data_IF_380498371057
#
_entry.id   IF_380498371057
#
_cell.length_a   1.000
_cell.length_b   1.000
_cell.length_c   1.000
_cell.angle_alpha   90.00
_cell.angle_beta   90.00
_cell.angle_gamma   90.00
#
_symmetry.space_group_name_H-M   'P 1'
#
loop_
_entity.id
_entity.type
_entity.pdbx_description
1 polymer ?
#
# COMPACT_ATOMS: atom_id res chain seq x y z
N UNK A 1 -22.06 15.86 30.20
CA UNK A 1 -20.88 15.54 30.40
C UNK A 1 -19.89 16.14 29.41
N UNK A 2 -19.90 17.72 29.21
CA UNK A 2 -18.81 18.00 28.68
C UNK A 2 -17.45 17.63 28.15
N UNK A 3 -17.57 18.02 26.85
CA UNK A 3 -16.24 17.29 25.90
C UNK A 3 -15.13 18.50 25.81
N UNK A 4 -14.00 18.14 25.96
CA UNK A 4 -13.10 19.19 26.24
C UNK A 4 -12.74 19.72 24.46
N UNK A 5 -12.63 21.33 24.76
CA UNK A 5 -11.81 21.78 23.05
C UNK A 5 -10.59 21.78 22.56
N UNK A 6 -10.71 21.74 21.72
CA UNK A 6 -9.13 21.13 21.42
C UNK A 6 -8.30 22.67 21.37
N UNK A 7 -7.50 23.09 21.96
CA UNK A 7 -6.90 24.36 21.81
C UNK A 7 -6.27 24.62 20.39
N UNK A 8 -6.14 25.42 19.73
CA UNK A 8 -5.14 25.54 18.25
C UNK A 8 -3.81 25.34 18.86
N UNK A 9 -2.75 24.96 17.87
CA UNK A 9 -1.77 24.85 17.96
C UNK A 9 -0.93 26.33 17.25
N UNK A 10 -0.21 27.10 18.38
CA UNK A 10 0.17 27.97 17.93
C UNK A 10 1.84 27.48 16.61
N UNK A 11 1.73 28.65 15.79
CA UNK A 11 2.27 29.14 14.78
C UNK A 11 3.91 28.92 14.93
N UNK A 12 4.60 28.15 14.08
CA UNK A 12 6.30 28.46 14.34
C UNK A 12 6.50 29.74 13.36
N UNK A 13 7.64 30.25 14.24
CA UNK A 13 8.50 31.50 13.83
C UNK A 13 9.50 30.87 12.27
N UNK A 14 9.24 31.65 11.69
CA UNK A 14 10.22 31.23 10.26
C UNK A 14 10.87 32.82 9.78
N UNK A 15 11.16 33.49 10.67
CA UNK A 15 12.53 34.33 10.29
C UNK A 15 12.69 34.70 11.94
N UNK A 16 13.89 35.79 11.59
CA UNK A 16 14.52 36.58 13.22
C UNK A 16 15.64 35.02 13.86
N UNK A 17 15.65 35.79 14.78
CA UNK A 17 16.86 35.77 16.01
C UNK A 17 16.62 34.19 16.45
N UNK A 18 15.40 33.68 16.53
CA UNK A 18 15.01 32.25 17.26
C UNK A 18 14.98 31.33 15.95
N UNK A 19 14.63 31.91 14.82
CA UNK A 19 14.10 30.79 13.47
C UNK A 19 15.92 30.42 13.25
N UNK A 20 16.88 31.64 13.30
CA UNK A 20 18.15 31.03 12.75
C UNK A 20 18.88 30.73 13.91
N UNK A 21 18.28 30.37 15.65
CA UNK A 21 19.12 30.00 16.21
C UNK A 21 18.83 28.19 16.31
N UNK A 22 17.79 28.22 15.91
CA UNK A 22 17.31 26.84 15.66
C UNK A 22 17.45 26.17 14.56
N UNK A 23 17.81 27.10 13.30
CA UNK A 23 18.86 26.37 11.85
C UNK A 23 19.64 26.27 12.27
N UNK A 24 20.63 27.05 13.01
CA UNK A 24 22.14 26.53 13.16
C UNK A 24 22.41 25.45 14.02
N UNK A 25 21.64 25.43 14.88
CA UNK A 25 21.37 24.45 16.08
C UNK A 25 21.55 22.64 15.09
N UNK A 26 20.22 22.72 14.47
CA UNK A 26 20.27 21.60 13.57
C UNK A 26 21.59 21.43 12.41
N UNK A 27 22.00 22.77 11.88
CA UNK A 27 22.92 22.20 10.53
C UNK A 27 24.12 21.97 11.71
N UNK A 28 24.73 22.42 12.91
CA UNK A 28 25.91 21.62 13.81
C UNK A 28 25.81 20.55 14.38
N UNK A 29 24.74 19.88 14.48
CA UNK A 29 24.57 18.77 14.74
C UNK A 29 24.15 17.74 13.34
N UNK A 30 24.10 18.08 12.32
CA UNK A 30 23.95 17.19 10.97
C UNK A 30 25.52 17.26 10.50
N UNK A 31 26.32 18.20 10.60
CA UNK A 31 27.89 18.13 10.39
C UNK A 31 28.78 17.66 11.17
N UNK A 32 28.45 16.89 12.25
CA UNK A 32 29.31 15.98 13.41
C UNK A 32 28.98 14.42 13.32
N UNK A 33 29.98 13.92 12.39
CA UNK A 33 29.57 12.16 12.87
C UNK A 33 29.94 11.74 14.50
N UNK A 34 29.98 12.44 15.35
CA UNK A 34 29.95 11.84 16.72
C UNK A 34 29.38 12.67 18.07
N UNK A 35 27.98 13.58 16.79
CA UNK A 35 26.76 14.23 17.23
C UNK A 35 25.74 13.35 18.00
N UNK A 36 25.82 11.94 17.40
CA UNK A 36 24.77 10.77 18.38
C UNK A 36 25.59 10.03 19.57
N UNK A 37 27.14 10.45 19.68
CA UNK A 37 27.47 9.90 20.86
C UNK A 37 27.41 10.87 21.69
N UNK A 38 27.60 12.67 21.37
CA UNK A 38 27.57 13.82 22.45
C UNK A 38 26.12 13.68 22.77
N UNK A 39 24.88 13.08 22.50
CA UNK A 39 23.67 13.58 22.72
C UNK A 39 23.27 12.65 24.30
N UNK A 40 22.61 13.41 24.91
CA UNK A 40 22.29 12.80 26.38
C UNK A 40 21.09 11.59 25.85
N UNK A 41 21.72 10.27 26.32
CA UNK A 41 20.86 9.03 26.07
C UNK A 41 19.42 8.96 26.76
N UNK A 42 19.42 9.51 27.73
CA UNK A 42 18.36 9.98 28.94
C UNK A 42 17.15 10.59 28.29
N UNK A 43 17.54 11.25 27.48
CA UNK A 43 16.70 12.52 26.82
C UNK A 43 16.33 11.57 25.69
N UNK A 44 16.09 10.52 25.23
CA UNK A 44 15.78 9.54 24.41
C UNK A 44 15.59 8.22 24.47
N UNK A 45 15.12 8.31 25.71
CA UNK A 45 14.45 7.29 26.28
C UNK A 45 13.25 7.00 25.87
N UNK A 46 12.60 5.89 25.47
CA UNK A 46 11.37 5.59 24.98
C UNK A 46 10.41 5.69 26.54
N UNK A 47 9.11 6.57 26.50
CA UNK A 47 8.32 6.63 27.25
C UNK A 47 7.83 5.85 28.04
N UNK A 48 7.55 4.60 27.21
CA UNK A 48 6.93 3.35 27.63
C UNK A 48 7.78 2.40 27.24
N UNK A 49 8.52 1.13 27.91
CA UNK A 49 8.77 -0.07 27.46
C UNK A 49 8.01 -0.96 26.70
N UNK A 50 7.07 -1.10 27.33
CA UNK A 50 5.77 -2.20 27.16
C UNK A 50 5.22 -1.77 26.06
N UNK A 51 4.63 -0.54 25.56
CA UNK A 51 3.72 -0.42 24.14
C UNK A 51 5.06 0.03 23.59
N UNK A 52 6.31 0.07 23.65
CA UNK A 52 7.06 0.20 22.19
C UNK A 52 7.45 -1.21 21.83
N UNK A 53 7.65 -1.79 22.53
CA UNK A 53 7.47 -3.57 22.91
C UNK A 53 6.94 -4.44 21.50
N UNK A 54 5.23 -3.56 22.28
CA UNK A 54 4.36 -4.07 21.08
C UNK A 54 4.01 -3.59 19.86
N UNK A 55 4.78 -2.22 19.65
CA UNK A 55 5.13 -1.80 18.32
C UNK A 55 5.90 -2.35 17.49
N UNK A 56 7.15 -2.62 18.15
CA UNK A 56 8.19 -3.21 17.24
C UNK A 56 8.18 -4.83 16.85
N UNK A 57 7.38 -5.40 17.75
CA UNK A 57 6.94 -6.42 17.51
C UNK A 57 5.66 -6.89 16.11
N UNK A 58 5.11 -5.82 16.53
CA UNK A 58 3.73 -5.95 14.99
C UNK A 58 4.58 -5.23 14.19
N UNK A 59 5.58 -4.17 13.58
CA UNK A 59 6.59 -3.90 12.78
C UNK A 59 7.32 -4.78 12.46
N UNK A 60 7.96 -5.64 12.87
CA UNK A 60 9.07 -6.63 12.65
C UNK A 60 7.90 -7.63 12.02
N UNK A 61 6.69 -8.67 12.66
CA UNK A 61 5.71 -9.36 12.21
C UNK A 61 5.47 -9.02 10.68
N UNK A 62 5.21 -7.79 10.46
CA UNK A 62 4.68 -6.96 9.39
C UNK A 62 5.59 -7.08 8.37
N UNK A 63 6.88 -6.65 8.50
CA UNK A 63 8.14 -6.70 7.23
C UNK A 63 8.49 -8.23 7.68
N UNK A 64 8.59 -8.99 8.31
CA UNK A 64 8.86 -10.54 7.91
C UNK A 64 7.80 -10.73 6.83
N UNK A 65 6.37 -10.77 7.13
CA UNK A 65 5.56 -11.15 6.13
C UNK A 65 5.70 -10.92 4.69
N UNK A 66 6.35 -9.65 5.04
CA UNK A 66 6.33 -9.05 3.88
C UNK A 66 7.68 -9.36 2.69
N UNK A 67 8.85 -9.83 3.51
CA UNK A 67 9.64 -10.21 2.81
C UNK A 67 9.63 -11.50 2.11
N UNK A 68 9.51 -11.58 0.42
CA UNK A 68 10.06 -12.66 -0.30
C UNK A 68 10.74 -12.91 -1.28
N UNK A 69 10.84 -13.78 -1.55
CA UNK A 69 12.24 -14.41 -2.10
C UNK A 69 12.51 -13.17 -3.67
N UNK A 70 13.42 -12.47 -3.63
CA UNK A 70 13.27 -11.85 -4.90
C UNK A 70 13.42 -12.49 -6.02
N UNK A 71 12.41 -12.69 -7.25
CA UNK A 71 12.50 -13.12 -8.07
C UNK A 71 12.51 -11.99 -9.63
N UNK A 72 12.93 -12.70 -10.39
CA UNK A 72 13.20 -11.59 -11.47
C UNK A 72 11.80 -11.36 -12.49
N UNK A 73 11.53 -10.20 -12.49
CA UNK A 73 10.36 -10.27 -13.63
C UNK A 73 10.52 -10.39 -14.90
N UNK A 74 9.74 -10.57 -15.61
CA UNK A 74 9.93 -11.02 -17.01
C UNK A 74 8.73 -10.08 -18.18
N UNK A 75 8.26 -9.61 -17.21
CA UNK A 75 7.24 -9.17 -18.37
C UNK A 75 7.06 -8.28 -19.20
N UNK A 76 6.54 -8.43 -19.98
CA UNK A 76 6.96 -7.60 -21.69
C UNK A 76 5.84 -5.93 -21.11
N UNK A 77 5.82 -4.48 -21.70
CA UNK A 77 5.27 -3.56 -21.47
C UNK A 77 3.75 -3.48 -21.67
N UNK A 78 3.56 -4.31 -22.57
CA UNK A 78 2.09 -4.74 -22.39
C UNK A 78 1.53 -6.19 -22.13
N UNK A 79 1.27 -6.67 -20.82
CA UNK A 79 0.96 -7.56 -20.19
C UNK A 79 -0.34 -8.48 -20.88
N UNK A 80 0.33 -9.85 -21.38
CA UNK A 80 -0.81 -10.41 -22.36
C UNK A 80 -2.17 -10.85 -21.49
N UNK A 81 -3.57 -10.91 -21.88
CA UNK A 81 -4.72 -11.48 -21.19
C UNK A 81 -4.75 -12.11 -19.91
N UNK A 82 -5.01 -11.93 -18.42
CA UNK A 82 -4.99 -12.84 -17.58
C UNK A 82 -5.81 -13.75 -18.29
N UNK A 83 -5.99 -14.86 -17.58
CA UNK A 83 -6.02 -16.16 -17.54
C UNK A 83 -7.16 -16.53 -16.19
N UNK A 84 -8.37 -16.37 -16.59
CA UNK A 84 -9.57 -16.51 -15.97
C UNK A 84 -10.08 -17.79 -15.72
N UNK A 85 -10.12 -18.96 -14.81
CA UNK A 85 -10.93 -20.95 -15.33
C UNK A 85 -11.64 -20.30 -14.42
N UNK A 86 -12.84 -21.09 -14.91
CA UNK A 86 -13.95 -21.37 -14.11
C UNK A 86 -14.21 -23.12 -13.62
N UNK A 87 -13.75 -22.93 -12.60
CA UNK A 87 -13.56 -24.60 -12.23
C UNK A 87 -15.00 -24.89 -11.36
N UNK A 88 -15.26 -26.50 -11.18
CA UNK A 88 -15.82 -26.64 -10.30
C UNK A 88 -16.90 -27.87 -10.55
N UNK A 89 -17.93 -28.48 -9.74
CA UNK A 89 -18.30 -30.14 -9.95
C UNK A 89 -19.48 -29.79 -11.26
N UNK A 90 -19.97 -30.48 -11.71
CA UNK A 90 -20.77 -30.51 -12.75
C UNK A 90 -22.02 -29.89 -12.03
N UNK A 91 -23.46 -29.59 -13.05
CA UNK A 91 -24.36 -28.68 -12.89
C UNK A 91 -24.47 -27.52 -11.79
N UNK A 92 -23.01 -26.65 -11.46
CA UNK A 92 -23.63 -25.99 -10.51
C UNK A 92 -23.34 -24.42 -11.17
N UNK A 93 -24.23 -24.88 -12.30
CA UNK A 93 -23.74 -23.13 -13.13
C UNK A 93 -22.90 -22.48 -13.52
N UNK A 94 -21.17 -23.60 -13.67
CA UNK A 94 -20.41 -22.77 -14.25
C UNK A 94 -20.32 -22.00 -16.14
N UNK A 95 -21.16 -22.53 -17.27
CA UNK A 95 -21.93 -22.31 -18.02
C UNK A 95 -22.52 -20.88 -17.88
N UNK A 96 -23.46 -20.86 -17.16
CA UNK A 96 -24.39 -19.77 -16.54
C UNK A 96 -23.42 -18.44 -15.95
N UNK A 97 -22.51 -18.72 -14.90
CA UNK A 97 -21.29 -17.77 -14.69
C UNK A 97 -20.92 -17.17 -15.56
N UNK A 98 -20.40 -17.91 -16.76
CA UNK A 98 -19.45 -17.35 -17.62
C UNK A 98 -20.76 -16.41 -18.77
N UNK A 99 -21.48 -16.89 -18.63
CA UNK A 99 -22.83 -16.11 -19.81
C UNK A 99 -22.79 -14.70 -19.01
N UNK A 100 -23.12 -14.73 -17.52
CA UNK A 100 -23.54 -13.55 -17.13
C UNK A 100 -22.51 -12.64 -16.73
N UNK A 101 -21.39 -12.79 -16.73
CA UNK A 101 -19.91 -12.08 -17.00
C UNK A 101 -19.67 -11.67 -18.37
N UNK A 102 -20.09 -12.35 -19.06
CA UNK A 102 -20.02 -12.08 -21.03
C UNK A 102 -20.93 -10.70 -20.93
N UNK A 103 -22.19 -11.00 -20.42
CA UNK A 103 -23.15 -9.91 -20.56
C UNK A 103 -23.08 -8.85 -19.67
N UNK A 104 -22.15 -9.08 -19.03
CA UNK A 104 -22.15 -7.57 -17.93
C UNK A 104 -20.89 -6.87 -18.18
N UNK A 105 -20.24 -7.27 -18.78
CA UNK A 105 -18.65 -6.98 -19.60
C UNK A 105 -18.72 -6.02 -20.86
N UNK A 106 -19.64 -7.22 -22.30
CA UNK A 106 -19.88 -6.34 -23.63
C UNK A 106 -21.09 -6.01 -23.74
N UNK A 107 -22.59 -6.05 -22.17
CA UNK A 107 -23.25 -5.83 -23.02
C UNK A 107 -24.51 -6.48 -24.01
N UNK A 108 -23.63 -7.87 -24.25
CA UNK A 108 -24.23 -9.01 -25.50
C UNK A 108 -24.46 -10.26 -24.85
N UNK A 109 -25.41 -10.92 -24.88
CA UNK A 109 -26.61 -12.44 -24.29
C UNK A 109 -25.22 -13.23 -25.58
N UNK A 110 -24.53 -13.64 -24.44
CA UNK A 110 -24.15 -15.35 -25.58
C UNK A 110 -25.12 -16.38 -25.38
N UNK A 111 -25.26 -17.53 -26.27
CA UNK A 111 -26.53 -18.09 -26.21
C UNK A 111 -25.91 -19.49 -26.32
N UNK A 112 -24.82 -19.61 -27.07
CA UNK A 112 -24.29 -20.91 -26.22
C UNK A 112 -22.40 -20.61 -26.34
N UNK A 113 -21.58 -21.28 -25.46
CA UNK A 113 -20.73 -21.01 -25.29
C UNK A 113 -19.13 -22.11 -25.25
N UNK A 114 -18.46 -21.91 -26.55
CA UNK A 114 -17.56 -23.23 -26.48
C UNK A 114 -16.09 -22.78 -26.51
N UNK A 115 -15.74 -22.97 -25.92
CA UNK A 115 -14.22 -22.03 -26.49
C UNK A 115 -13.63 -21.01 -25.06
N UNK A 116 -12.69 -20.57 -25.22
CA UNK A 116 -12.03 -19.43 -24.16
C UNK A 116 -12.77 -18.09 -24.41
N UNK A 117 -13.46 -17.49 -23.80
CA UNK A 117 -13.99 -15.94 -24.16
C UNK A 117 -12.91 -14.92 -23.20
N UNK A 118 -12.85 -14.04 -24.69
CA UNK A 118 -12.33 -13.10 -24.15
C UNK A 118 -13.08 -11.62 -23.68
N UNK A 119 -13.00 -11.16 -22.39
CA UNK A 119 -13.79 -10.03 -22.19
C UNK A 119 -12.75 -8.96 -21.68
N UNK A 120 -12.68 -7.26 -22.32
CA UNK A 120 -12.20 -6.92 -21.72
C UNK A 120 -12.93 -5.49 -20.78
N UNK A 121 -12.07 -5.67 -19.58
CA UNK A 121 -12.80 -4.38 -18.61
C UNK A 121 -11.77 -3.16 -18.09
N UNK A 122 -12.87 -2.49 -18.36
CA UNK A 122 -12.45 -0.69 -18.48
C UNK A 122 -12.15 -0.03 -19.30
N UNK A 123 -11.90 1.19 -19.38
CA UNK A 123 -11.77 2.19 -20.38
C UNK A 123 -10.32 3.18 -20.68
N UNK A 124 -9.34 2.80 -19.63
CA UNK A 124 -8.39 3.66 -19.46
C UNK A 124 -6.67 2.69 -19.40
N UNK A 125 -6.03 3.45 -20.33
CA UNK A 125 -4.66 2.96 -20.37
C UNK A 125 -4.23 1.52 -20.10
N UNK A 126 -4.46 0.70 -19.20
CA UNK A 126 -4.25 -0.86 -19.47
C UNK A 126 -5.46 -1.79 -19.60
N UNK A 127 -6.25 -1.86 -20.65
CA UNK A 127 -7.12 -2.39 -21.07
C UNK A 127 -6.91 -3.63 -20.09
N UNK A 128 -7.45 -4.26 -19.10
CA UNK A 128 -7.60 -5.68 -18.11
C UNK A 128 -8.46 -6.52 -19.12
N UNK A 129 -7.29 -6.94 -20.10
CA UNK A 129 -8.20 -8.23 -20.76
C UNK A 129 -8.26 -9.62 -20.16
N UNK A 130 -9.22 -9.73 -19.89
CA UNK A 130 -9.43 -11.50 -19.43
C UNK A 130 -9.81 -12.46 -20.67
N UNK A 131 -8.78 -13.43 -20.15
CA UNK A 131 -9.77 -14.62 -21.08
C UNK A 131 -10.30 -15.89 -20.27
N UNK A 132 -11.52 -15.97 -20.03
CA UNK A 132 -12.24 -16.91 -19.55
C UNK A 132 -12.80 -18.11 -20.49
#
# INVERSE_FOLDING_TARGET
MDEPDPRKPHRKAHSGRKAEKKEAKKKKFLNDPDAAKKRNPKAFAIQSATKAERRFRRTMDIKSKSFHVPKVDRTPARPPPAIVVITGPPKVGKTTLLKCLAKNFSGQKLTSIKGPVTVISGKKEKDNIYRM
#
